data_IF_379846371389
#
_entry.id   IF_379846371389
#
_cell.length_a   1.000
_cell.length_b   1.000
_cell.length_c   1.000
_cell.angle_alpha   90.00
_cell.angle_beta   90.00
_cell.angle_gamma   90.00
#
_symmetry.space_group_name_H-M   'P 1'
#
loop_
_entity.id
_entity.type
_entity.pdbx_description
1 polymer ?
#
# COMPACT_ATOMS: atom_id res chain seq x y z
N UNK A 1 -20.09 18.95 -2.28
CA UNK A 1 -18.10 18.65 -1.90
C UNK A 1 -18.34 18.44 -0.61
N UNK A 2 -17.45 17.53 -0.12
CA UNK A 2 -17.18 17.43 1.77
C UNK A 2 -15.89 18.25 1.69
N UNK A 3 -16.05 19.46 3.15
CA UNK A 3 -15.55 20.24 3.58
C UNK A 3 -14.08 19.19 4.55
N UNK A 4 -13.21 19.51 4.56
CA UNK A 4 -12.16 18.48 5.07
C UNK A 4 -11.58 19.65 6.04
N UNK A 5 -11.47 19.23 7.80
CA UNK A 5 -10.75 19.67 9.20
C UNK A 5 -9.35 20.01 8.34
N UNK A 6 -9.26 21.31 9.28
CA UNK A 6 -7.67 21.76 9.10
C UNK A 6 -6.54 20.76 8.62
N UNK A 7 -6.81 20.14 10.00
CA UNK A 7 -5.80 18.97 10.21
C UNK A 7 -5.54 17.28 9.18
N UNK A 8 -6.55 17.05 8.16
CA UNK A 8 -6.90 16.74 7.32
C UNK A 8 -6.60 17.01 5.92
N UNK A 9 -6.06 18.16 6.11
CA UNK A 9 -6.16 19.13 4.59
C UNK A 9 -4.74 18.14 3.24
N UNK A 10 -4.99 17.60 2.33
CA UNK A 10 -3.92 17.02 1.67
C UNK A 10 -3.03 18.46 1.18
N UNK A 11 -1.52 18.15 0.89
CA UNK A 11 -0.82 19.48 0.10
C UNK A 11 -0.96 19.56 -1.32
N UNK A 12 -1.61 18.36 -1.94
CA UNK A 12 -1.70 18.53 -3.16
C UNK A 12 -3.48 18.83 -3.54
N UNK A 13 -3.72 19.45 -4.85
CA UNK A 13 -5.19 19.76 -5.80
C UNK A 13 -5.87 18.50 -5.97
N UNK A 14 -5.20 17.26 -5.77
CA UNK A 14 -5.91 15.95 -6.69
C UNK A 14 -5.69 14.74 -5.73
N UNK A 15 -6.37 14.35 -5.67
CA UNK A 15 -6.46 12.56 -4.97
C UNK A 15 -7.14 11.25 -5.57
N UNK A 16 -6.40 10.43 -4.87
CA UNK A 16 -7.18 8.95 -5.32
C UNK A 16 -8.46 8.50 -4.19
N UNK A 17 -9.06 8.08 -5.13
CA UNK A 17 -10.79 7.87 -4.74
C UNK A 17 -10.95 6.22 -4.44
N UNK A 18 -11.05 5.61 -3.49
CA UNK A 18 -11.37 4.32 -3.67
C UNK A 18 -12.77 3.72 -2.55
N UNK A 19 -13.81 3.56 -2.95
CA UNK A 19 -15.06 2.78 -1.97
C UNK A 19 -14.37 1.77 -1.52
N UNK A 20 -14.68 1.48 -0.30
CA UNK A 20 -14.58 0.11 0.25
C UNK A 20 -16.34 0.04 1.29
N UNK A 21 -17.34 -0.58 0.65
CA UNK A 21 -18.24 -0.77 1.19
C UNK A 21 -18.69 0.13 1.15
N UNK A 22 -19.62 1.07 2.12
CA UNK A 22 -20.45 2.19 2.15
C UNK A 22 -19.00 3.40 2.02
N UNK A 23 -18.27 3.14 2.42
CA UNK A 23 -17.15 4.32 2.91
C UNK A 23 -16.44 4.98 1.70
N UNK A 24 -16.03 5.77 1.74
CA UNK A 24 -15.12 6.53 0.26
C UNK A 24 -14.02 6.83 1.15
N UNK A 25 -12.85 6.29 0.92
CA UNK A 25 -10.97 6.94 1.09
C UNK A 25 -10.68 7.43 -0.01
N UNK A 26 -10.38 8.67 0.90
CA UNK A 26 -9.19 9.86 0.06
C UNK A 26 -8.16 9.32 0.13
N UNK A 27 -6.52 9.32 -1.05
CA UNK A 27 -5.41 9.19 -0.60
C UNK A 27 -4.39 9.98 -1.46
N UNK A 28 -3.42 10.54 -0.79
CA UNK A 28 -2.73 11.79 -1.97
C UNK A 28 -2.31 11.11 -2.94
N UNK A 29 -2.46 12.00 -4.39
CA UNK A 29 -1.95 11.38 -5.43
C UNK A 29 -0.35 11.24 -5.35
N UNK A 30 -0.07 12.22 -5.23
CA UNK A 30 1.57 12.41 -5.02
C UNK A 30 2.06 11.41 -3.53
N UNK A 31 3.34 10.85 -3.63
CA UNK A 31 3.77 10.04 -2.50
C UNK A 31 2.16 8.83 -2.14
N UNK A 32 1.97 8.43 -2.57
CA UNK A 32 1.03 7.18 -2.25
C UNK A 32 1.58 6.31 -2.00
N UNK A 33 2.75 5.93 -1.86
CA UNK A 33 3.41 4.58 -1.23
C UNK A 33 4.32 5.32 -0.32
N UNK A 34 4.10 6.34 0.19
CA UNK A 34 4.83 6.92 1.56
C UNK A 34 4.18 6.31 2.82
N UNK A 35 3.14 5.98 2.88
CA UNK A 35 2.06 5.31 3.92
C UNK A 35 2.83 3.93 3.66
N UNK A 36 2.84 3.37 2.44
CA UNK A 36 3.38 1.73 2.28
C UNK A 36 4.74 1.65 3.03
N UNK A 37 5.49 2.55 2.73
CA UNK A 37 7.22 2.30 3.16
C UNK A 37 6.98 2.81 4.76
N UNK A 38 6.37 3.91 5.31
CA UNK A 38 6.52 4.04 6.85
C UNK A 38 5.59 2.55 7.18
N UNK A 39 4.75 2.07 6.46
CA UNK A 39 4.13 0.94 7.04
C UNK A 39 5.52 -0.19 7.43
N UNK A 40 6.54 -0.21 6.86
CA UNK A 40 7.53 -1.60 7.11
C UNK A 40 8.32 -1.12 8.05
N UNK A 41 8.66 0.10 8.88
CA UNK A 41 9.19 0.25 10.11
C UNK A 41 8.38 -0.09 11.34
N UNK A 42 6.93 -0.70 11.08
CA UNK A 42 5.99 -1.61 12.07
C UNK A 42 6.24 -3.11 11.97
N UNK A 43 7.44 -3.33 11.16
CA UNK A 43 7.65 -4.78 11.42
C UNK A 43 8.30 -5.59 12.25
N UNK A 44 8.45 -6.42 13.66
CA UNK A 44 9.69 -6.71 14.55
C UNK A 44 10.61 -7.16 13.85
N UNK A 45 11.92 -6.88 14.19
CA UNK A 45 13.17 -7.10 13.71
C UNK A 45 13.76 -8.16 12.92
N UNK A 46 13.14 -9.43 13.54
CA UNK A 46 13.04 -11.11 13.28
C UNK A 46 12.20 -11.18 12.06
N UNK A 47 11.01 -10.07 11.58
CA UNK A 47 10.07 -10.52 10.41
C UNK A 47 10.73 -10.96 9.22
N UNK A 48 10.96 -11.87 8.79
CA UNK A 48 10.96 -12.78 7.27
C UNK A 48 13.40 -12.36 7.40
N UNK A 49 13.87 -12.44 8.46
CA UNK A 49 15.19 -12.48 8.49
C UNK A 49 15.54 -14.14 8.19
N UNK A 50 15.16 -14.90 7.61
CA UNK A 50 15.04 -16.17 6.81
C UNK A 50 14.32 -16.50 5.66
N UNK A 51 15.12 -16.73 4.69
CA UNK A 51 13.91 -17.11 3.28
C UNK A 51 13.94 -18.01 2.76
N UNK A 52 13.04 -18.98 3.29
CA UNK A 52 13.20 -20.52 2.74
C UNK A 52 12.73 -20.78 1.38
N UNK A 53 13.93 -20.15 0.51
CA UNK A 53 13.47 -20.74 -1.48
C UNK A 53 14.23 -21.80 -1.56
N UNK A 54 13.20 -22.53 -2.13
CA UNK A 54 13.91 -23.98 -3.02
C UNK A 54 15.06 -23.47 -3.18
N UNK A 55 16.12 -24.39 -3.80
CA UNK A 55 17.50 -24.27 -4.63
C UNK A 55 16.94 -24.53 -5.96
N UNK A 56 15.35 -25.41 -6.55
CA UNK A 56 15.92 -26.09 -7.58
C UNK A 56 14.68 -24.85 -8.20
N UNK A 57 14.08 -24.28 -9.43
CA UNK A 57 12.86 -23.64 -9.65
C UNK A 57 11.67 -24.69 -9.91
N UNK A 58 10.83 -24.31 -9.83
CA UNK A 58 9.47 -25.50 -10.53
C UNK A 58 9.70 -25.23 -12.26
N UNK A 59 9.21 -25.78 -12.72
CA UNK A 59 9.09 -26.07 -14.22
C UNK A 59 7.26 -25.98 -14.25
N UNK A 60 6.75 -24.80 -14.96
CA UNK A 60 5.92 -24.81 -15.03
C UNK A 60 5.21 -25.54 -16.39
N UNK A 61 4.33 -26.30 -16.37
CA UNK A 61 3.41 -26.80 -17.66
C UNK A 61 3.60 -25.68 -18.93
N UNK A 62 3.73 -25.84 -19.84
CA UNK A 62 3.33 -24.54 -21.03
C UNK A 62 1.56 -24.34 -20.99
N UNK A 63 1.43 -23.38 -21.21
CA UNK A 63 -0.09 -23.09 -21.71
C UNK A 63 -0.71 -23.75 -23.05
N UNK A 64 -1.76 -24.26 -22.77
CA UNK A 64 -2.40 -25.06 -24.24
C UNK A 64 -2.68 -23.94 -24.97
#
# INVERSE_FOLDING_TARGET
>A
AVRLPKEFRFAGAEVLIKRVGSAVVLLPKAKSWDTLVQSLDKFPADFMNEREQPREAERREPLQ
#
